data_IF_332052094158
#
_entry.id   IF_332052094158
#
_cell.length_a   1.000
_cell.length_b   1.000
_cell.length_c   1.000
_cell.angle_alpha   90.00
_cell.angle_beta   90.00
_cell.angle_gamma   90.00
#
_symmetry.space_group_name_H-M   'P 1'
#
loop_
_entity.id
_entity.type
_entity.pdbx_description
1 polymer ?
#
# COMPACT_ATOMS: atom_id res chain seq x y z
N UNK A 1 7.95 -13.48 31.82
CA UNK A 1 6.51 -13.07 31.36
C UNK A 1 6.27 -11.99 31.10
N UNK A 2 6.63 -11.19 31.72
CA UNK A 2 6.71 -9.66 31.35
C UNK A 2 7.98 -9.58 29.66
N UNK A 3 8.89 -10.33 29.95
CA UNK A 3 9.75 -9.92 28.79
C UNK A 3 9.27 -10.30 27.26
N UNK A 4 8.40 -11.24 27.17
CA UNK A 4 7.57 -12.16 26.40
C UNK A 4 6.46 -10.83 25.44
N UNK A 5 5.76 -10.51 26.59
CA UNK A 5 5.03 -9.33 26.08
C UNK A 5 5.54 -7.92 25.42
N UNK A 6 6.58 -7.62 26.32
CA UNK A 6 7.57 -6.37 25.72
C UNK A 6 8.06 -6.96 24.27
N UNK A 7 7.98 -8.23 24.06
CA UNK A 7 8.90 -8.45 22.39
C UNK A 7 7.58 -8.36 21.46
N UNK A 8 6.87 -8.87 22.09
CA UNK A 8 5.15 -8.80 21.24
C UNK A 8 4.57 -7.63 20.72
N UNK A 9 5.04 -6.34 21.81
CA UNK A 9 4.74 -5.81 21.56
C UNK A 9 5.52 -4.71 20.30
N UNK A 10 6.66 -4.68 20.66
CA UNK A 10 8.29 -3.96 19.79
C UNK A 10 7.42 -4.54 18.18
N UNK A 11 7.39 -6.31 18.52
CA UNK A 11 7.33 -6.30 16.88
C UNK A 11 6.26 -6.12 16.28
N UNK A 12 5.13 -5.80 16.93
CA UNK A 12 3.44 -5.12 16.33
C UNK A 12 4.12 -3.57 15.98
N UNK A 13 4.52 -3.09 16.92
CA UNK A 13 4.82 -1.64 16.79
C UNK A 13 5.99 -1.53 15.06
N UNK A 14 7.03 -2.31 15.41
CA UNK A 14 8.08 -2.45 13.78
C UNK A 14 7.53 -2.62 12.37
N UNK A 15 6.18 -3.86 12.92
CA UNK A 15 5.42 -3.94 11.95
C UNK A 15 4.48 -2.83 11.21
N UNK A 16 4.10 -2.21 12.10
CA UNK A 16 3.13 -0.90 11.58
C UNK A 16 3.84 -0.17 11.35
N UNK A 17 4.75 0.54 11.56
CA UNK A 17 5.72 1.51 11.33
C UNK A 17 6.86 1.09 9.71
N UNK A 18 7.06 -0.04 9.44
CA UNK A 18 7.75 -0.66 8.63
C UNK A 18 6.81 -0.12 6.98
N UNK A 19 4.93 -0.56 7.58
CA UNK A 19 4.30 -0.81 6.79
C UNK A 19 4.05 0.28 6.16
N UNK A 20 3.85 1.53 6.94
CA UNK A 20 3.17 2.79 7.03
C UNK A 20 4.49 3.54 5.81
N UNK A 21 6.03 3.33 6.34
CA UNK A 21 7.32 4.17 5.65
C UNK A 21 7.42 3.17 4.29
N UNK A 22 7.42 2.22 4.23
CA UNK A 22 7.30 1.16 3.10
C UNK A 22 6.23 1.47 1.73
N UNK A 23 4.71 2.00 2.09
CA UNK A 23 4.01 2.36 1.33
C UNK A 23 4.38 3.87 0.98
N UNK A 24 4.26 4.92 2.04
CA UNK A 24 4.56 6.51 1.61
C UNK A 24 6.16 6.45 0.66
N UNK A 25 7.34 5.42 0.55
CA UNK A 25 8.26 5.03 -0.38
C UNK A 25 7.51 4.94 -1.38
N UNK A 26 6.53 4.13 -1.74
CA UNK A 26 5.96 3.10 -3.06
C UNK A 26 5.30 4.39 -3.35
N UNK A 27 4.30 4.73 -2.95
CA UNK A 27 3.94 6.22 -3.40
C UNK A 27 4.56 7.67 -3.98
N UNK A 28 5.71 7.77 -3.03
CA UNK A 28 6.93 8.60 -3.44
C UNK A 28 7.17 8.25 -4.95
N UNK A 29 8.07 7.27 -4.94
CA UNK A 29 8.73 6.70 -6.06
C UNK A 29 7.44 6.44 -7.39
N UNK A 30 6.39 6.12 -7.09
CA UNK A 30 4.86 6.58 -8.01
C UNK A 30 5.11 7.60 -8.42
N UNK A 31 4.68 8.91 -7.46
CA UNK A 31 4.41 9.95 -8.07
C UNK A 31 5.38 10.68 -8.69
N UNK A 32 6.73 10.30 -8.85
CA UNK A 32 7.96 10.44 -9.41
C UNK A 32 7.50 10.14 -10.91
N UNK A 33 7.80 8.99 -10.64
CA UNK A 33 8.09 8.15 -12.22
C UNK A 33 6.39 8.08 -12.99
N UNK A 34 5.35 8.63 -12.83
CA UNK A 34 4.05 9.04 -13.69
C UNK A 34 4.15 9.71 -14.89
N UNK A 35 5.11 10.94 -14.08
CA UNK A 35 5.37 12.11 -15.22
C UNK A 35 6.04 11.32 -16.68
N UNK A 36 7.27 10.55 -16.26
CA UNK A 36 7.84 9.98 -17.09
C UNK A 36 6.77 8.86 -18.15
N UNK A 37 5.97 8.40 -16.91
CA UNK A 37 4.95 7.47 -17.61
C UNK A 37 4.28 7.62 -18.47
N UNK A 38 3.96 9.22 -18.51
CA UNK A 38 2.31 9.69 -19.04
C UNK A 38 3.12 10.21 -20.57
N UNK A 39 4.37 10.93 -20.26
CA UNK A 39 5.37 11.38 -21.38
C UNK A 39 5.70 10.05 -22.03
N UNK A 40 6.29 8.87 -21.88
CA UNK A 40 6.60 7.84 -22.89
C UNK A 40 5.44 6.90 -23.05
N UNK A 41 4.59 6.57 -22.51
CA UNK A 41 3.25 5.88 -22.54
C UNK A 41 2.06 6.01 -22.98
N UNK A 42 1.54 7.65 -22.73
CA UNK A 42 0.54 8.22 -23.50
C UNK A 42 0.69 9.06 -24.05
N UNK A 43 1.92 9.86 -24.68
CA UNK A 43 2.41 10.08 -25.85
C UNK A 43 2.92 9.07 -27.02
N UNK A 44 2.77 7.94 -26.77
CA UNK A 44 2.83 7.47 -27.86
C UNK A 44 1.98 6.13 -27.99
N UNK A 45 1.61 5.47 -28.97
CA UNK A 45 0.74 4.47 -29.65
C UNK A 45 0.37 3.52 -28.52
N UNK A 46 -0.41 3.42 -27.65
CA UNK A 46 -0.71 2.72 -26.53
C UNK A 46 -0.81 0.83 -26.86
N UNK A 47 0.72 0.56 -26.56
CA UNK A 47 0.85 -0.71 -26.77
C UNK A 47 0.12 -1.62 -25.26
N UNK A 48 -0.53 -2.69 -25.84
CA UNK A 48 -0.89 -3.55 -24.20
C UNK A 48 -0.08 -3.91 -23.21
N UNK A 49 1.27 -3.61 -23.76
CA UNK A 49 2.51 -4.40 -23.01
C UNK A 49 2.22 -3.32 -21.99
N UNK A 50 2.72 -1.66 -22.11
CA UNK A 50 2.22 -0.48 -21.77
C UNK A 50 1.09 -0.58 -20.61
N UNK A 51 0.31 -0.97 -21.05
CA UNK A 51 -1.85 -1.04 -20.52
C UNK A 51 -1.39 -1.95 -19.07
N UNK A 52 -0.75 -3.52 -19.61
CA UNK A 52 -0.48 -4.23 -18.34
C UNK A 52 0.25 -3.97 -17.33
N UNK A 53 1.73 -2.98 -18.33
CA UNK A 53 2.86 -2.72 -16.46
C UNK A 53 2.46 -1.69 -16.06
N UNK A 54 1.19 -0.67 -16.43
CA UNK A 54 0.77 0.45 -15.62
C UNK A 54 -0.38 -0.37 -14.69
N UNK A 55 -1.11 -1.07 -15.46
CA UNK A 55 -2.60 -1.69 -14.39
C UNK A 55 -1.56 -2.89 -13.39
N UNK A 56 -0.36 -3.15 -13.66
CA UNK A 56 0.27 -4.26 -12.94
C UNK A 56 0.62 -3.04 -11.43
N UNK A 57 1.54 -2.12 -11.88
CA UNK A 57 1.76 -1.00 -10.79
C UNK A 57 1.28 -0.53 -10.20
N UNK A 58 -0.43 -0.31 -10.54
CA UNK A 58 -1.91 0.43 -10.35
C UNK A 58 -2.36 -0.17 -8.73
N UNK A 59 -2.58 -1.35 -9.62
CA UNK A 59 -2.78 -2.75 -8.25
C UNK A 59 -1.94 -2.95 -7.14
N UNK A 60 -0.87 -2.42 -7.19
CA UNK A 60 0.24 -2.62 -5.92
C UNK A 60 -0.21 -1.21 -5.70
N UNK A 61 -0.05 -0.49 -5.81
CA UNK A 61 -0.57 0.66 -5.25
C UNK A 61 -1.98 1.14 -4.86
N UNK A 62 -3.11 0.42 -5.16
CA UNK A 62 -4.52 0.29 -5.01
C UNK A 62 -4.57 -0.62 -3.48
N UNK A 63 -3.37 -1.56 -3.68
CA UNK A 63 -3.43 -2.80 -2.51
C UNK A 63 -3.07 -2.02 -1.16
N UNK A 64 -2.05 -1.27 -1.46
CA UNK A 64 -1.21 -0.74 -0.29
C UNK A 64 -2.12 0.54 0.56
N UNK A 65 -2.72 1.68 -0.52
CA UNK A 65 -4.08 2.19 -0.09
C UNK A 65 -5.10 1.51 0.53
N UNK A 66 -5.80 0.55 -0.12
CA UNK A 66 -6.58 -0.61 1.30
C UNK A 66 -5.78 -1.08 2.39
N UNK A 67 -4.58 -1.37 2.27
CA UNK A 67 -4.15 -1.58 4.02
C UNK A 67 -4.40 -0.39 4.82
N UNK A 68 -4.18 0.53 4.13
CA UNK A 68 -4.02 1.89 4.94
C UNK A 68 -5.56 2.15 5.34
N UNK A 69 -6.44 2.14 4.63
CA UNK A 69 -7.68 2.23 5.46
C UNK A 69 -8.37 1.48 6.77
N UNK A 70 -8.82 2.32 7.87
CA UNK A 70 -9.28 1.19 8.99
C UNK A 70 -10.01 0.51 8.65
N UNK A 71 -9.97 -0.67 8.75
CA UNK A 71 -11.36 -1.22 8.36
C UNK A 71 -12.00 -1.19 9.62
N UNK A 72 -13.57 -0.94 9.13
CA UNK A 72 -14.57 -0.50 10.18
C UNK A 72 -14.60 -1.99 11.43
N UNK A 73 -14.82 -1.22 12.45
CA UNK A 73 -14.80 -2.71 13.54
C UNK A 73 -16.22 -2.79 13.34
N UNK A 74 -16.56 -4.56 12.77
CA UNK A 74 -17.51 -5.03 13.30
C UNK A 74 -18.69 -4.90 14.25
N UNK A 75 -19.96 -4.31 13.95
CA UNK A 75 -20.66 -4.76 14.70
C UNK A 75 -20.56 -5.84 15.52
N UNK A 76 -20.32 -5.68 17.15
CA UNK A 76 -20.62 -6.62 18.06
C UNK A 76 -22.13 -6.64 18.59
N UNK A 77 -23.06 -7.31 18.20
CA UNK A 77 -24.65 -7.16 18.50
C UNK A 77 -24.43 -7.23 20.24
N UNK A 78 -24.20 -6.31 20.62
CA UNK A 78 -24.94 -7.05 22.59
C UNK A 78 -26.14 -7.82 23.06
N UNK A 79 -25.99 -9.10 22.99
CA UNK A 79 -26.92 -9.94 23.54
C UNK A 79 -27.13 -9.37 25.09
N UNK A 80 -28.00 -9.24 25.25
CA UNK A 80 -28.74 -8.51 26.65
C UNK A 80 -29.50 -10.04 27.30
#
# INVERSE_FOLDING_TARGET
MASFSIQALTLLIDGTYSTVATTALVAYEFLITIQLEIDTVWRRPWTATSLLLLSTRWVMVLSAVLNLVPHSPAYVPRIN
#
